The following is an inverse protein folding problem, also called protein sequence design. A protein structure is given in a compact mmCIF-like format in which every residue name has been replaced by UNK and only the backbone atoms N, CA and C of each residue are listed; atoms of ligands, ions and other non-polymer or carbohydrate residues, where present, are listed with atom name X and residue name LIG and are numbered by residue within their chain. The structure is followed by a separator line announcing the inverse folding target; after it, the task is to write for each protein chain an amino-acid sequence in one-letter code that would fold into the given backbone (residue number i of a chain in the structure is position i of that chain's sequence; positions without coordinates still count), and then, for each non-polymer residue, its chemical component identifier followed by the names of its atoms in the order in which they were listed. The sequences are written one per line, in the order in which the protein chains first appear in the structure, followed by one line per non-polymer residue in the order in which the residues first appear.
data_IF_808761780585
#
_entry.id   IF_808761780585
#
_cell.length_a   1.000
_cell.length_b   1.000
_cell.length_c   1.000
_cell.angle_alpha   90.00
_cell.angle_beta   90.00
_cell.angle_gamma   90.00
#
_symmetry.space_group_name_H-M   'P 1'
#
loop_
_entity.id
_entity.type
_entity.pdbx_description
1 polymer ?
#
# COMPACT_ATOMS: atom_id res chain seq x y z
N UNK A 1 3.06 -26.55 -4.86
CA UNK A 1 4.13 -26.22 -4.42
C UNK A 1 4.07 -24.51 -4.55
N UNK A 2 3.95 -23.70 -3.16
CA UNK A 2 3.88 -22.70 -3.05
C UNK A 2 5.14 -22.31 -2.90
N UNK A 3 5.76 -21.48 -4.49
CA UNK A 3 7.37 -21.08 -3.99
C UNK A 3 7.20 -19.74 -2.85
N UNK A 4 8.13 -20.33 -2.13
CA UNK A 4 8.39 -19.25 -1.00
C UNK A 4 9.89 -18.42 -0.92
N UNK A 5 9.03 -17.58 -2.47
CA UNK A 5 10.01 -16.16 -2.74
C UNK A 5 9.69 -15.27 -1.73
N UNK A 6 10.44 -14.80 -0.92
CA UNK A 6 10.36 -13.75 -0.27
C UNK A 6 9.50 -12.33 -1.34
N UNK A 7 8.37 -11.94 -0.58
CA UNK A 7 7.59 -11.11 -1.67
C UNK A 7 8.64 -9.72 -1.71
N UNK A 8 9.69 -9.56 -0.83
CA UNK A 8 10.29 -7.96 -0.74
C UNK A 8 9.42 -6.76 -0.03
N UNK A 9 10.36 -5.94 -0.29
CA UNK A 9 10.01 -4.84 0.22
C UNK A 9 9.32 -3.87 -1.16
N UNK A 10 8.26 -3.19 -0.82
CA UNK A 10 7.15 -2.51 -1.91
C UNK A 10 6.85 -1.31 -1.52
N UNK A 11 6.88 -0.55 -2.78
CA UNK A 11 6.73 1.29 -2.63
C UNK A 11 4.98 1.09 -2.89
N UNK A 12 3.93 1.92 -1.69
CA UNK A 12 2.84 2.35 -1.76
C UNK A 12 2.34 3.33 -2.42
N UNK A 13 1.42 3.63 -2.90
CA UNK A 13 0.55 4.93 -3.23
C UNK A 13 -0.68 4.57 -2.54
N UNK A 14 -1.71 5.17 -0.99
CA UNK A 14 -2.82 4.80 -0.85
C UNK A 14 -3.34 6.04 -1.14
N UNK A 15 -4.39 6.84 -1.44
CA UNK A 15 -5.73 7.88 -1.56
C UNK A 15 -6.76 7.48 -0.99
N UNK A 16 -7.42 8.18 0.13
CA UNK A 16 -8.17 7.92 1.05
C UNK A 16 -9.45 9.35 0.57
N UNK A 17 -10.62 9.15 0.66
CA UNK A 17 -11.55 10.65 1.03
C UNK A 17 -12.49 9.83 2.21
N UNK A 18 -12.47 10.78 2.55
CA UNK A 18 -14.01 11.06 3.60
C UNK A 18 -14.77 11.11 3.57
N UNK A 19 -16.28 11.03 4.19
CA UNK A 19 -17.48 11.72 3.51
C UNK A 19 -17.59 13.19 3.46
N UNK A 20 -16.46 13.88 4.35
CA UNK A 20 -16.29 15.34 4.18
C UNK A 20 -15.42 15.94 3.21
N UNK A 21 -15.73 14.65 2.06
CA UNK A 21 -14.89 15.40 1.05
C UNK A 21 -13.28 15.90 1.21
N UNK A 22 -12.58 15.23 2.39
CA UNK A 22 -11.59 15.70 2.81
C UNK A 22 -10.65 14.27 2.28
N UNK A 23 -9.58 14.60 1.26
CA UNK A 23 -8.82 13.76 0.81
C UNK A 23 -7.31 13.71 1.46
N UNK A 24 -6.52 12.14 1.58
CA UNK A 24 -5.48 12.08 1.78
C UNK A 24 -4.53 11.31 1.19
N UNK A 25 -3.47 11.69 0.62
CA UNK A 25 -2.54 10.78 0.09
C UNK A 25 -1.21 10.24 0.82
N UNK A 26 -1.08 9.11 1.02
CA UNK A 26 0.36 8.25 1.63
C UNK A 26 1.06 7.38 0.53
N UNK A 27 2.13 7.60 1.05
CA UNK A 27 3.50 7.28 0.62
C UNK A 27 4.25 6.23 1.43
N UNK A 28 4.64 5.49 0.93
CA UNK A 28 6.01 4.77 1.67
C UNK A 28 5.99 3.30 1.52
N UNK A 29 7.25 2.88 2.00
CA UNK A 29 7.22 1.43 1.67
C UNK A 29 6.88 0.49 2.98
N UNK A 30 6.29 -0.59 2.25
CA UNK A 30 5.92 -2.33 3.01
C UNK A 30 6.43 -3.37 2.84
N UNK A 31 6.81 -4.17 3.61
CA UNK A 31 7.35 -5.55 3.70
C UNK A 31 6.19 -6.59 3.90
N UNK A 32 5.31 -6.98 2.94
CA UNK A 32 4.57 -7.65 3.19
C UNK A 32 4.78 -8.85 3.81
N UNK A 33 4.34 -10.08 5.19
CA UNK A 33 5.09 -11.00 5.08
C UNK A 33 4.59 -12.32 4.01
N UNK A 34 4.92 -13.22 4.28
CA UNK A 34 5.06 -14.62 3.18
C UNK A 34 3.45 -14.86 2.95
N UNK A 35 3.31 -14.99 1.41
CA UNK A 35 1.79 -15.24 1.08
C UNK A 35 0.75 -14.23 1.29
N UNK A 36 0.92 -13.14 1.88
CA UNK A 36 0.44 -12.01 1.89
C UNK A 36 -0.20 -11.89 0.33
N UNK A 37 -1.57 -11.61 0.91
CA UNK A 37 -1.98 -10.75 -0.85
C UNK A 37 -2.18 -9.31 -1.63
N UNK A 38 -1.68 -9.05 -2.18
CA UNK A 38 -2.27 -7.47 -2.59
C UNK A 38 -3.54 -7.01 -1.63
N UNK A 39 -4.36 -7.36 -0.87
CA UNK A 39 -5.77 -6.94 -0.49
C UNK A 39 -5.22 -7.18 1.44
N UNK A 40 -4.52 -7.80 1.72
CA UNK A 40 -3.99 -7.80 2.83
C UNK A 40 -3.46 -6.62 2.95
N UNK A 41 -2.60 -5.93 2.31
CA UNK A 41 -1.68 -4.98 2.42
C UNK A 41 -2.56 -4.16 2.47
N UNK A 42 -3.19 -3.46 1.13
CA UNK A 42 -4.53 -2.25 1.32
C UNK A 42 -4.95 -2.45 2.59
N UNK A 43 -5.53 -3.56 2.97
CA UNK A 43 -6.40 -3.45 5.05
C UNK A 43 -5.63 -2.85 5.65
N UNK A 44 -4.29 -3.63 6.07
CA UNK A 44 -3.29 -3.01 6.78
C UNK A 44 -2.49 -1.60 6.81
N UNK A 45 -2.42 -1.05 5.45
CA UNK A 45 -1.99 0.02 4.86
C UNK A 45 -3.08 1.18 5.66
N UNK A 46 -4.52 0.37 5.19
CA UNK A 46 -5.85 1.25 5.30
C UNK A 46 -6.47 2.03 7.18
N UNK A 47 -5.58 0.49 8.32
CA UNK A 47 -5.66 0.54 8.87
C UNK A 47 -4.77 1.10 10.13
N UNK A 48 -3.55 1.53 9.67
CA UNK A 48 -2.62 2.09 9.63
C UNK A 48 -2.64 4.19 9.51
N UNK A 49 -3.21 3.83 8.48
CA UNK A 49 -3.77 5.65 7.79
C UNK A 49 -4.78 5.86 9.02
N UNK A 50 -5.99 4.99 9.30
CA UNK A 50 -7.12 5.79 10.33
C UNK A 50 -6.33 5.67 11.79
N UNK A 51 -5.14 5.03 12.19
CA UNK A 51 -4.34 4.94 13.56
C UNK A 51 -3.94 6.46 13.49
N UNK A 52 -3.18 7.10 12.45
CA UNK A 52 -2.67 7.85 12.03
C UNK A 52 -3.46 9.31 12.16
N UNK A 53 -4.28 9.13 11.81
CA UNK A 53 -5.59 9.72 11.23
C UNK A 53 -6.69 10.05 11.29
N UNK A 54 -7.40 9.29 12.53
CA UNK A 54 -9.13 9.07 13.03
C UNK A 54 -9.66 9.55 12.14
N UNK A 55 -9.91 10.68 11.48
CA UNK A 55 -10.31 11.30 10.93
C UNK A 55 -11.14 10.70 9.42
N UNK A 56 -9.92 9.50 8.83
CA UNK A 56 -10.32 8.49 8.15
C UNK A 56 -10.95 6.92 8.01
N UNK A 57 -11.64 6.99 9.40
CA UNK A 57 -12.12 6.00 9.92
C UNK A 57 -13.21 5.24 8.92
N UNK A 58 -14.20 6.26 8.09
CA UNK A 58 -14.90 5.97 7.63
C UNK A 58 -14.66 6.44 6.02
N UNK A 59 -13.35 6.51 5.69
CA UNK A 59 -12.90 6.88 4.30
C UNK A 59 -12.70 5.63 2.99
N UNK A 60 -13.29 5.84 2.02
CA UNK A 60 -13.05 4.93 1.20
C UNK A 60 -11.72 5.25 0.24
N UNK A 61 -11.12 3.85 -0.21
CA UNK A 61 -10.08 4.21 -1.26
C UNK A 61 -10.31 4.79 -2.38
N UNK A 62 -10.06 5.76 -3.17
CA UNK A 62 -9.67 6.41 -4.12
C UNK A 62 -8.65 5.93 -5.17
N UNK A 63 -7.32 5.69 -4.91
CA UNK A 63 -6.32 5.16 -5.47
C UNK A 63 -5.43 4.31 -4.69
N UNK A 64 -4.94 2.95 -4.67
CA UNK A 64 -4.18 1.94 -5.08
C UNK A 64 -3.52 1.31 -5.48
N UNK A 65 -2.05 2.10 -5.78
CA UNK A 65 -0.29 1.71 -5.43
C UNK A 65 0.30 0.80 -5.16
N UNK A 66 0.55 -0.33 -5.41
CA UNK A 66 1.73 -1.19 -4.26
C UNK A 66 2.61 -2.04 -5.80
N UNK A 67 4.22 -1.56 -5.72
CA UNK A 67 4.59 -1.73 -6.69
C UNK A 67 5.87 -2.60 -5.78
N UNK A 68 6.70 -3.44 -6.62
CA UNK A 68 8.13 -3.66 -6.30
C UNK A 68 9.36 -2.19 -5.96
N UNK A 69 9.99 -2.58 -4.59
CA UNK A 69 10.98 -1.44 -4.22
C UNK A 69 12.17 -1.49 -5.06
N UNK A 70 11.87 -1.52 -6.09
CA UNK A 70 13.61 -1.81 -7.14
C UNK A 70 13.43 -0.73 -7.81
N UNK A 71 14.50 -0.55 -8.68
CA UNK A 71 14.84 0.69 -9.65
C UNK A 71 15.08 -0.53 -10.71
N UNK A 72 14.17 -0.11 -11.82
CA UNK A 72 14.54 -0.55 -13.01
C UNK A 72 15.62 -0.14 -13.59
N UNK A 73 16.65 -1.37 -13.18
CA UNK A 73 18.32 -0.36 -14.05
C UNK A 73 17.43 -1.16 -15.52
N UNK A 74 17.67 -0.06 -16.16
CA UNK A 74 17.31 0.00 -17.52
C UNK A 74 18.53 -1.05 -18.59
N UNK A 75 17.95 -1.95 -19.60
CA UNK A 75 18.32 -2.63 -20.06
C UNK A 75 19.47 -1.31 -21.08
N UNK A 76 20.97 -1.58 -20.42
CA UNK A 76 21.82 -0.88 -21.42
C UNK A 76 22.04 -1.98 -22.59
N UNK A 77 21.78 -0.41 -24.00
CA UNK A 77 21.85 -1.16 -24.80
C UNK A 77 23.27 -1.85 -25.28
#
# INVERSE_FOLDING_TARGET
MHSNTPQGTHVYVLTLENQRKSACTLSGTYTPPPGATRWDVLSQLRFDAVRQYPSMESAIVLYFALEANRLDQGVTP
#
